data_IF_665351606735
#
_entry.id   IF_665351606735
#
_cell.length_a   1.000
_cell.length_b   1.000
_cell.length_c   1.000
_cell.angle_alpha   90.00
_cell.angle_beta   90.00
_cell.angle_gamma   90.00
#
_symmetry.space_group_name_H-M   'P 1'
#
loop_
_entity.id
_entity.type
_entity.pdbx_description
1 polymer ?
#
# COMPACT_ATOMS: atom_id res chain seq x y z
N UNK A 1 -10.79 10.23 12.52
CA UNK A 1 -8.96 9.94 13.00
C UNK A 1 -8.17 11.53 12.29
N UNK A 2 -7.94 12.44 12.92
CA UNK A 2 -7.00 13.75 12.51
C UNK A 2 -5.98 13.48 11.67
N UNK A 3 -5.37 14.94 10.57
CA UNK A 3 -4.33 14.62 10.06
C UNK A 3 -2.62 13.95 11.13
N UNK A 4 -2.99 14.37 12.13
CA UNK A 4 -1.92 14.48 12.90
C UNK A 4 -1.62 13.24 13.77
N UNK A 5 -2.97 12.12 13.81
CA UNK A 5 -3.21 10.99 14.24
C UNK A 5 -2.80 9.65 13.27
N UNK A 6 -2.97 10.05 12.19
CA UNK A 6 -2.64 9.70 10.62
C UNK A 6 -1.46 9.30 10.22
N UNK A 7 -0.65 10.47 10.66
CA UNK A 7 0.89 10.33 10.50
C UNK A 7 1.64 9.88 11.83
N UNK A 8 1.20 9.55 12.78
CA UNK A 8 1.58 9.22 14.28
C UNK A 8 1.28 7.61 13.34
N UNK A 9 0.59 7.04 12.85
CA UNK A 9 -0.08 6.54 12.81
C UNK A 9 1.01 5.23 11.69
N UNK A 10 1.18 6.03 10.34
CA UNK A 10 2.07 5.87 9.77
C UNK A 10 3.58 5.93 9.94
N UNK A 11 3.94 6.69 10.90
CA UNK A 11 5.02 6.45 11.09
C UNK A 11 5.44 5.57 12.32
N UNK A 12 4.28 5.46 13.20
CA UNK A 12 4.85 4.32 13.97
C UNK A 12 5.15 2.67 13.64
N UNK A 13 3.93 2.68 12.34
CA UNK A 13 3.98 1.30 11.34
C UNK A 13 5.75 1.20 10.24
N UNK A 14 6.23 2.49 10.29
CA UNK A 14 7.53 2.97 9.44
C UNK A 14 8.40 2.61 10.76
N UNK A 15 8.35 2.91 11.59
CA UNK A 15 9.38 2.92 12.76
C UNK A 15 9.41 1.22 13.02
N UNK A 16 8.15 0.62 13.08
CA UNK A 16 8.39 -0.84 13.63
C UNK A 16 9.11 -1.67 12.33
N UNK A 17 8.99 -1.40 11.43
CA UNK A 17 9.77 -1.87 9.81
C UNK A 17 11.64 -0.97 9.63
N UNK A 18 11.86 -0.43 11.16
CA UNK A 18 13.50 0.56 10.51
C UNK A 18 13.00 1.91 10.29
N UNK A 19 12.37 2.35 10.30
CA UNK A 19 12.84 3.96 9.56
C UNK A 19 13.01 4.80 11.29
N UNK A 20 13.96 5.41 10.72
CA UNK A 20 14.92 6.59 11.91
C UNK A 20 13.96 8.19 11.95
N UNK A 21 12.88 8.04 12.53
CA UNK A 21 12.61 9.28 12.20
C UNK A 21 13.19 10.90 13.18
N UNK A 22 14.30 10.27 13.77
CA UNK A 22 14.96 11.83 14.27
C UNK A 22 15.78 11.90 13.09
N UNK A 23 16.86 10.96 12.82
CA UNK A 23 17.63 11.33 11.87
C UNK A 23 16.88 11.41 10.35
N UNK A 24 15.97 11.13 10.19
CA UNK A 24 15.30 11.52 9.03
C UNK A 24 14.97 12.92 8.70
N UNK A 25 14.49 13.46 9.98
CA UNK A 25 13.61 14.87 10.53
C UNK A 25 14.86 15.58 10.44
N UNK A 26 15.69 15.38 11.24
CA UNK A 26 17.27 16.25 11.16
C UNK A 26 17.87 16.35 9.93
N UNK A 27 18.24 15.39 9.38
CA UNK A 27 18.88 15.26 7.92
C UNK A 27 18.16 15.96 6.83
N UNK A 28 16.64 15.80 6.87
CA UNK A 28 16.18 16.06 5.53
C UNK A 28 15.26 17.23 5.60
N UNK A 29 15.08 17.48 6.91
CA UNK A 29 14.46 18.58 6.89
C UNK A 29 15.42 20.14 7.74
N UNK A 30 16.44 19.50 7.92
CA UNK A 30 17.84 20.59 8.91
C UNK A 30 17.11 21.50 9.89
N UNK A 31 15.84 20.97 10.78
CA UNK A 31 14.92 21.37 11.57
C UNK A 31 15.63 20.80 13.10
N UNK A 32 15.99 21.28 14.12
CA UNK A 32 15.99 21.22 15.46
C UNK A 32 14.89 19.94 15.77
N UNK A 33 15.49 18.72 16.33
CA UNK A 33 14.60 17.79 16.67
C UNK A 33 14.03 18.02 18.18
N UNK A 34 12.50 18.48 18.21
CA UNK A 34 11.63 18.87 19.19
C UNK A 34 10.86 17.71 19.92
N UNK A 35 11.25 16.76 19.15
CA UNK A 35 10.55 15.34 19.99
C UNK A 35 9.48 14.83 18.78
N UNK A 36 9.28 13.42 19.25
CA UNK A 36 8.15 12.76 17.95
C UNK A 36 7.13 13.53 17.20
N UNK A 37 6.38 13.83 19.13
CA UNK A 37 5.05 13.99 18.85
C UNK A 37 4.76 15.34 18.65
N UNK A 38 5.80 16.17 18.77
CA UNK A 38 5.69 17.52 18.08
C UNK A 38 6.86 17.54 16.49
N UNK A 39 6.71 16.88 16.60
CA UNK A 39 7.93 16.60 15.41
C UNK A 39 6.27 16.70 13.93
N UNK A 40 5.76 15.17 14.64
CA UNK A 40 4.33 14.85 13.90
C UNK A 40 3.63 16.15 13.62
N UNK A 41 3.07 17.02 14.77
CA UNK A 41 2.34 17.65 14.37
C UNK A 41 2.54 19.09 13.73
N UNK A 42 3.92 19.36 13.71
CA UNK A 42 5.06 19.96 12.68
C UNK A 42 4.43 19.70 11.38
N UNK A 43 4.79 17.98 11.12
CA UNK A 43 4.21 17.80 9.70
C UNK A 43 3.04 18.14 9.41
N UNK A 44 2.17 17.25 9.97
CA UNK A 44 0.68 17.72 9.92
C UNK A 44 0.17 19.13 9.58
N UNK A 45 0.83 20.22 10.05
CA UNK A 45 0.79 21.73 9.66
C UNK A 45 1.44 21.86 8.23
N UNK A 46 0.73 23.52 7.72
CA UNK A 46 0.84 23.93 6.52
C UNK A 46 1.40 22.42 5.15
N UNK A 47 0.82 21.62 5.32
CA UNK A 47 1.26 20.68 4.36
C UNK A 47 2.41 19.78 4.37
N UNK A 48 3.32 19.88 5.18
CA UNK A 48 4.90 19.49 5.61
C UNK A 48 5.04 18.27 5.30
N UNK A 49 4.18 17.30 5.93
CA UNK A 49 3.84 15.73 5.79
C UNK A 49 3.99 15.46 4.07
N UNK A 50 4.20 16.47 3.51
CA UNK A 50 4.60 16.19 1.70
C UNK A 50 5.69 15.14 1.73
N UNK A 51 6.41 16.36 2.25
CA UNK A 51 8.04 15.62 2.43
C UNK A 51 8.16 13.97 3.12
N UNK A 52 7.41 13.98 4.00
CA UNK A 52 7.73 12.70 4.40
C UNK A 52 7.70 11.77 3.60
N UNK A 53 5.89 11.99 3.50
CA UNK A 53 5.61 10.69 2.60
C UNK A 53 5.66 10.42 1.12
N UNK A 54 6.51 11.18 0.84
CA UNK A 54 6.78 10.83 -0.72
C UNK A 54 8.37 11.19 -0.50
N UNK A 55 9.07 10.65 0.89
CA UNK A 55 10.38 10.07 1.00
C UNK A 55 11.05 8.67 0.75
N UNK A 56 12.33 8.12 0.02
CA UNK A 56 12.04 7.06 -0.55
C UNK A 56 12.40 6.07 0.97
N UNK A 57 13.23 6.73 2.09
CA UNK A 57 13.41 6.30 3.43
C UNK A 57 12.34 6.24 3.84
N UNK A 58 11.35 6.91 3.76
CA UNK A 58 10.16 6.18 4.77
C UNK A 58 9.14 5.63 3.64
N UNK A 59 8.74 5.56 2.65
CA UNK A 59 8.12 4.51 1.77
C UNK A 59 8.99 2.85 2.02
N UNK A 60 10.29 2.87 1.70
CA UNK A 60 10.77 1.48 2.12
C UNK A 60 10.58 1.08 3.18
N UNK A 61 10.60 1.77 4.74
CA UNK A 61 10.19 1.32 5.54
C UNK A 61 8.94 1.09 5.75
N UNK A 62 7.90 1.83 5.25
CA UNK A 62 6.38 1.71 5.48
C UNK A 62 5.63 0.35 4.89
N UNK A 63 6.42 0.02 4.05
CA UNK A 63 6.08 -0.81 3.07
C UNK A 63 7.19 -1.72 3.05
N UNK A 64 6.68 -2.91 4.12
CA UNK A 64 8.00 -3.84 4.89
C UNK A 64 8.93 -4.50 3.42
N UNK A 65 9.95 -4.41 3.47
CA UNK A 65 10.43 -5.53 2.50
C UNK A 65 10.33 -6.48 2.40
N UNK A 66 9.98 -7.55 1.67
CA UNK A 66 9.82 -8.58 1.31
C UNK A 66 8.65 -9.45 1.81
N UNK A 67 7.32 -8.23 2.37
CA UNK A 67 6.19 -8.78 2.14
C UNK A 67 5.46 -9.54 0.73
N UNK A 68 4.87 -9.52 0.61
CA UNK A 68 3.86 -10.71 -0.61
C UNK A 68 3.00 -10.06 -0.87
N UNK A 69 2.99 -8.60 -1.79
CA UNK A 69 1.59 -7.98 -2.16
C UNK A 69 1.14 -8.87 -3.80
N UNK A 70 -0.59 -8.52 -3.49
CA UNK A 70 -1.50 -9.01 -3.67
C UNK A 70 -1.33 -7.89 -5.46
N UNK A 71 -1.06 -7.99 -6.81
CA UNK A 71 -1.50 -6.75 -7.17
C UNK A 71 -2.70 -7.12 -8.22
N UNK A 72 -3.61 -6.40 -8.61
CA UNK A 72 -4.46 -6.36 -9.66
C UNK A 72 -4.14 -5.61 -10.63
N UNK A 73 -3.78 -6.34 -12.04
CA UNK A 73 -3.54 -5.71 -13.31
C UNK A 73 -4.48 -5.66 -14.31
N UNK A 74 -4.33 -4.18 -13.99
CA UNK A 74 -5.87 -3.74 -14.79
C UNK A 74 -5.51 -4.38 -16.25
N UNK A 75 -6.82 -4.38 -17.30
CA UNK A 75 -7.25 -4.64 -18.52
C UNK A 75 -6.55 -3.73 -19.17
N UNK A 76 -5.23 -4.43 -20.18
CA UNK A 76 -4.58 -3.10 -20.84
C UNK A 76 -4.81 -3.49 -22.42
N UNK A 77 -5.43 -2.47 -22.98
CA UNK A 77 -5.33 -2.92 -24.54
C UNK A 77 -4.45 -2.60 -25.59
N UNK A 78 -3.35 -2.85 -26.02
CA UNK A 78 -2.39 -1.70 -26.93
C UNK A 78 -2.52 -2.67 -28.29
N UNK A 79 -2.25 -1.59 -29.70
CA UNK A 79 -2.15 -2.01 -30.79
C UNK A 79 -1.04 -2.92 -31.13
N UNK A 80 -1.06 -4.27 -31.78
CA UNK A 80 -0.01 -4.66 -32.66
C UNK A 80 -0.02 -4.76 -33.74
N UNK A 81 1.07 -4.76 -34.93
CA UNK A 81 0.78 -5.16 -35.86
C UNK A 81 0.82 -6.44 -35.91
N UNK A 82 0.07 -7.04 -36.72
CA UNK A 82 -0.44 -8.37 -36.78
C UNK A 82 0.34 -8.54 -38.01
N UNK A 83 0.64 -9.96 -38.42
CA UNK A 83 1.76 -10.63 -39.33
C UNK A 83 0.93 -10.34 -40.57
N UNK A 84 -0.36 -10.13 -40.79
CA UNK A 84 -0.96 -9.41 -41.83
C UNK A 84 -0.85 -8.08 -42.45
N UNK A 85 -0.51 -7.29 -41.61
CA UNK A 85 0.09 -6.06 -41.93
C UNK A 85 -1.23 -4.79 -41.08
N UNK A 86 -2.32 -5.54 -40.59
CA UNK A 86 -2.89 -4.78 -40.06
C UNK A 86 -2.57 -4.06 -38.64
N UNK A 87 -3.25 -3.23 -38.52
CA UNK A 87 -3.11 -3.10 -37.09
C UNK A 87 -4.39 -3.20 -35.73
N UNK A 88 -4.01 -4.48 -34.95
CA UNK A 88 -5.41 -4.89 -34.22
C UNK A 88 -5.13 -4.53 -32.94
N UNK A 89 -6.15 -4.11 -32.14
CA UNK A 89 -6.22 -4.10 -31.31
C UNK A 89 -5.71 -5.45 -29.97
N UNK A 90 -4.72 -5.64 -29.51
CA UNK A 90 -5.02 -6.96 -28.33
C UNK A 90 -5.42 -6.35 -27.03
N UNK A 91 -6.31 -6.98 -26.25
CA UNK A 91 -6.70 -6.67 -25.16
C UNK A 91 -6.45 -7.69 -24.18
N UNK A 92 -5.54 -7.65 -23.11
CA UNK A 92 -4.70 -8.34 -22.15
C UNK A 92 -5.84 -8.14 -21.06
N UNK A 93 -7.15 -9.37 -20.23
CA UNK A 93 -7.79 -9.30 -19.44
C UNK A 93 -6.76 -9.09 -18.18
N UNK A 94 -7.18 -8.19 -17.19
CA UNK A 94 -7.00 -7.86 -15.79
C UNK A 94 -6.59 -9.34 -15.14
N UNK A 95 -5.41 -9.45 -14.42
CA UNK A 95 -4.89 -10.55 -13.61
C UNK A 95 -4.28 -10.72 -12.30
N UNK A 96 -4.87 -11.34 -11.63
CA UNK A 96 -4.22 -10.54 -10.04
C UNK A 96 -2.40 -11.39 -10.44
N UNK A 97 -1.30 -10.97 -9.63
CA UNK A 97 0.30 -11.15 -9.82
C UNK A 97 0.46 -11.19 -8.47
N UNK A 98 0.45 -12.39 -7.97
CA UNK A 98 1.62 -12.28 -6.43
C UNK A 98 3.19 -12.07 -7.11
N UNK A 99 3.83 -11.01 -6.57
CA UNK A 99 5.04 -10.81 -6.69
C UNK A 99 5.58 -10.29 -5.27
N UNK A 100 6.73 -10.89 -4.66
CA UNK A 100 7.12 -10.38 -3.83
C UNK A 100 8.22 -9.41 -4.69
N UNK A 101 8.67 -7.90 -4.89
CA UNK A 101 9.04 -7.31 -5.39
C UNK A 101 9.83 -6.27 -4.31
N UNK A 102 11.31 -6.14 -4.68
CA UNK A 102 12.10 -4.88 -3.97
C UNK A 102 11.77 -3.56 -4.29
N UNK A 103 11.06 -3.29 -5.07
CA UNK A 103 10.39 -2.14 -6.01
C UNK A 103 8.99 -1.82 -5.51
N UNK A 104 8.14 -2.26 -4.37
CA UNK A 104 7.18 -2.22 -4.10
C UNK A 104 6.46 -0.73 -3.70
N UNK A 105 7.63 -0.57 -3.05
CA UNK A 105 7.23 0.87 -2.52
C UNK A 105 7.29 2.14 -3.35
N UNK A 106 8.25 1.98 -4.73
CA UNK A 106 8.06 2.65 -6.41
C UNK A 106 6.86 2.81 -6.77
N UNK A 107 5.90 1.38 -6.39
CA UNK A 107 4.93 1.78 -7.05
C UNK A 107 3.92 2.64 -6.54
N UNK A 108 3.79 2.36 -5.17
CA UNK A 108 3.07 3.09 -4.20
C UNK A 108 3.58 4.21 -4.28
N UNK A 109 4.67 4.99 -4.50
CA UNK A 109 5.65 6.40 -4.75
C UNK A 109 4.20 7.31 -5.96
N UNK A 110 4.53 6.49 -6.71
CA UNK A 110 4.09 6.82 -8.47
C UNK A 110 2.30 6.64 -8.00
N UNK A 111 1.49 5.91 -7.31
CA UNK A 111 0.39 5.65 -7.36
C UNK A 111 -0.17 7.53 -6.31
N UNK A 112 0.56 7.45 -5.32
CA UNK A 112 0.74 8.31 -4.47
C UNK A 112 0.50 9.53 -5.29
N UNK A 113 1.71 9.71 -5.91
CA UNK A 113 1.66 11.13 -7.21
C UNK A 113 0.73 11.67 -7.48
N UNK A 114 0.30 10.61 -8.26
CA UNK A 114 -1.33 10.58 -9.16
C UNK A 114 -2.37 10.96 -7.83
N UNK A 115 -2.26 10.83 -7.06
CA UNK A 115 -3.53 10.81 -6.23
C UNK A 115 -3.72 11.63 -5.79
N UNK A 116 -4.84 12.82 -5.88
CA UNK A 116 -5.31 13.78 -5.14
C UNK A 116 -5.12 13.78 -3.92
N UNK A 117 -5.35 13.18 -2.86
CA UNK A 117 -4.90 13.12 -1.62
C UNK A 117 -3.93 12.03 -0.99
N UNK A 118 -2.84 11.97 -1.01
CA UNK A 118 -1.67 10.67 -0.82
C UNK A 118 -2.19 10.07 0.67
N UNK A 119 -2.22 11.50 2.02
CA UNK A 119 -2.70 10.58 3.14
C UNK A 119 -3.69 9.74 2.49
N UNK A 120 -5.08 10.22 2.06
CA UNK A 120 -6.49 8.99 2.00
C UNK A 120 -5.51 7.89 1.40
N UNK A 121 -5.21 7.88 0.51
CA UNK A 121 -4.43 6.81 -0.15
C UNK A 121 -3.46 5.76 0.77
N UNK A 122 -2.20 6.55 1.70
CA UNK A 122 -2.22 5.35 2.77
C UNK A 122 -3.10 4.70 3.62
N UNK A 123 -3.64 5.74 4.10
CA UNK A 123 -4.69 5.38 5.26
C UNK A 123 -5.11 3.96 5.16
N UNK A 124 -5.51 3.52 3.47
CA UNK A 124 -5.81 1.86 3.28
C UNK A 124 -4.66 1.09 3.45
N UNK A 125 -3.39 1.09 4.35
CA UNK A 125 -2.66 0.37 4.57
C UNK A 125 -2.41 0.51 6.18
N UNK A 126 -2.80 1.07 6.67
CA UNK A 126 -2.98 1.09 8.28
C UNK A 126 -4.24 -0.38 8.42
N UNK A 127 -3.24 -1.64 9.60
CA UNK A 127 -4.00 -2.29 10.22
C UNK A 127 -4.46 -1.40 11.74
N UNK A 128 -5.84 -0.97 11.37
CA UNK A 128 -6.13 -0.43 12.52
C UNK A 128 -6.81 -1.16 13.37
N UNK A 129 -6.50 -1.72 14.40
CA UNK A 129 -6.67 -2.63 15.40
C UNK A 129 -8.64 -2.97 15.24
N UNK A 130 -9.72 -1.87 14.77
CA UNK A 130 -10.77 -2.08 14.49
C UNK A 130 -11.16 -3.15 13.19
N UNK A 131 -10.44 -3.18 12.27
CA UNK A 131 -10.16 -3.86 11.08
C UNK A 131 -9.88 -5.35 11.81
N UNK A 132 -9.91 -5.65 12.88
CA UNK A 132 -9.20 -7.23 13.42
C UNK A 132 -10.54 -8.15 13.88
N UNK A 133 -11.57 -7.45 13.77
CA UNK A 133 -13.13 -8.01 14.19
C UNK A 133 -13.67 -8.45 13.27
N UNK A 134 -13.45 -8.58 11.85
CA UNK A 134 -14.46 -8.81 10.99
C UNK A 134 -13.63 -9.73 9.68
N UNK A 135 -12.88 -11.05 10.46
CA UNK A 135 -12.97 -12.09 9.45
C UNK A 135 -14.04 -13.01 10.04
N UNK A 136 -14.85 -13.27 9.25
CA UNK A 136 -16.13 -14.52 9.53
C UNK A 136 -14.59 -15.94 9.67
N UNK A 137 -14.73 -16.24 10.61
CA UNK A 137 -14.22 -17.33 10.80
C UNK A 137 -14.68 -18.37 9.39
N UNK A 138 -13.85 -19.09 8.57
CA UNK A 138 -14.52 -19.40 7.59
C UNK A 138 -15.10 -20.58 8.16
N UNK A 139 -16.52 -20.69 7.82
CA UNK A 139 -17.46 -22.33 8.47
C UNK A 139 -16.16 -23.42 7.57
N UNK A 140 -16.43 -24.14 8.36
CA UNK A 140 -15.75 -25.54 7.52
C UNK A 140 -16.69 -26.42 7.03
N UNK A 141 -16.48 -26.01 5.95
CA UNK A 141 -17.42 -26.99 4.88
C UNK A 141 -17.80 -28.27 5.42
N UNK A 142 -19.25 -28.49 5.48
CA UNK A 142 -19.38 -29.88 5.71
C UNK A 142 -19.87 -30.53 4.94
N UNK A 143 -18.54 -31.46 4.76
CA UNK A 143 -18.19 -32.63 3.72
C UNK A 143 -19.02 -33.88 3.21
N UNK A 144 -19.94 -33.71 4.56
CA UNK A 144 -20.87 -34.53 4.87
C UNK A 144 -21.84 -35.04 4.13
N UNK A 145 -22.72 -33.74 3.49
CA UNK A 145 -23.42 -33.91 2.70
C UNK A 145 -23.95 -34.28 1.46
N UNK A 146 -22.86 -34.95 0.90
CA UNK A 146 -22.94 -35.57 -0.73
C UNK A 146 -23.94 -37.03 -0.51
N UNK A 147 -25.45 -36.85 -0.76
CA UNK A 147 -26.42 -37.95 -1.19
C UNK A 147 -26.06 -38.34 -2.34
N UNK A 148 -25.12 -39.41 -2.07
CA UNK A 148 -25.08 -40.92 -3.13
C UNK A 148 -26.28 -41.02 -3.57
N UNK A 149 -26.23 -40.32 -4.60
CA UNK A 149 -27.86 -41.13 -5.81
C UNK A 149 -26.96 -41.93 -5.71
N UNK A 150 -27.14 -43.53 -5.26
CA UNK A 150 -27.43 -44.70 -6.03
C UNK A 150 -28.86 -44.97 -6.63
N UNK A 151 -29.23 -45.76 -7.24
CA UNK A 151 -30.22 -46.68 -7.83
C UNK A 151 -30.67 -45.75 -9.67
N UNK A 152 -30.67 -46.50 -11.02
CA UNK A 152 -30.34 -47.51 -11.19
C UNK A 152 -30.11 -47.66 -13.06
#
# INVERSE_FOLDING_TARGET
MTRLELLQLLIGQARTNGFEFRKWYTGKLGLAWPGAVQAAALLAGERRYYSLVFSHEFAQAFWKPGEDMVFQVPTQSFQRRMRDGSIGTVVRKGYTRRRTREDVWLYHLKEMASAEEPLRYLRRFLRVAEDLIDEPAATPIDVDSIEVIDDL
#
